data_IF_387309542932
#
_entry.id   IF_387309542932
#
_cell.length_a   1.000
_cell.length_b   1.000
_cell.length_c   1.000
_cell.angle_alpha   90.00
_cell.angle_beta   90.00
_cell.angle_gamma   90.00
#
_symmetry.space_group_name_H-M   'P 1'
#
loop_
_entity.id
_entity.type
_entity.pdbx_description
1 polymer ?
#
# COMPACT_ATOMS: atom_id res chain seq x y z
N UNK A 1 3.58 -16.79 3.46
CA UNK A 1 3.06 -15.49 4.43
C UNK A 1 3.24 -14.03 3.55
N UNK A 2 2.61 -13.15 2.87
CA UNK A 2 3.12 -12.13 2.62
C UNK A 2 3.34 -10.75 3.36
N UNK A 3 4.06 -10.26 3.17
CA UNK A 3 4.96 -9.31 4.44
C UNK A 3 4.35 -7.87 4.23
N UNK A 4 2.82 -7.70 3.61
CA UNK A 4 2.10 -6.51 3.58
C UNK A 4 0.79 -7.23 4.13
N UNK A 5 -0.06 -5.90 3.87
CA UNK A 5 -1.87 -6.30 4.14
C UNK A 5 -2.00 -5.22 3.69
N UNK A 6 -3.49 -5.32 2.73
CA UNK A 6 -3.94 -3.95 2.22
C UNK A 6 -5.30 -3.56 2.77
N UNK A 7 -5.90 -2.25 3.30
CA UNK A 7 -7.42 -2.33 3.54
C UNK A 7 -7.71 -0.86 2.56
N UNK A 8 -9.04 -0.81 2.41
CA UNK A 8 -9.86 0.28 2.02
C UNK A 8 -10.22 1.11 2.79
N UNK A 9 -10.17 2.10 2.69
CA UNK A 9 -10.23 3.45 4.06
C UNK A 9 -11.18 4.67 3.01
N UNK A 10 -12.80 4.13 3.84
CA UNK A 10 -13.25 4.98 3.08
C UNK A 10 -13.52 6.36 3.91
N UNK A 11 -13.03 7.18 3.17
CA UNK A 11 -13.03 8.70 3.92
C UNK A 11 -14.00 9.20 3.36
N UNK A 12 -14.75 10.23 4.21
CA UNK A 12 -15.66 10.95 3.39
C UNK A 12 -15.45 12.30 2.05
N UNK A 13 -13.96 12.40 2.67
CA UNK A 13 -13.04 13.49 1.63
C UNK A 13 -12.21 12.80 0.48
N UNK A 14 -11.63 11.69 0.93
CA UNK A 14 -11.23 11.24 -0.07
C UNK A 14 -11.20 9.68 0.58
N UNK A 15 -10.85 8.82 -0.71
CA UNK A 15 -11.12 7.56 -0.66
C UNK A 15 -9.34 7.05 -0.43
N UNK A 16 -9.01 6.03 -0.03
CA UNK A 16 -7.76 5.70 0.15
C UNK A 16 -7.62 4.25 0.78
N UNK A 17 -6.45 3.70 0.25
CA UNK A 17 -5.91 2.07 0.58
C UNK A 17 -4.47 2.39 1.52
N UNK A 18 -4.74 2.07 2.82
CA UNK A 18 -3.57 1.83 3.64
C UNK A 18 -3.09 0.31 3.47
N UNK A 19 -1.64 0.51 3.53
CA UNK A 19 -1.04 -0.80 3.25
C UNK A 19 0.16 -0.68 4.47
N UNK A 20 0.03 -1.95 5.13
CA UNK A 20 0.47 -2.55 6.57
C UNK A 20 1.74 -3.22 6.50
N UNK A 21 2.84 -2.66 6.77
CA UNK A 21 4.38 -3.52 6.39
C UNK A 21 4.79 -4.14 7.40
N UNK A 22 4.65 -5.43 7.57
CA UNK A 22 5.43 -6.29 8.47
C UNK A 22 6.87 -5.92 8.46
N UNK A 23 7.59 -5.46 7.72
CA UNK A 23 8.93 -4.99 7.66
C UNK A 23 8.92 -3.29 7.79
N UNK A 24 9.32 -2.35 7.96
CA UNK A 24 9.62 -0.97 7.56
C UNK A 24 10.86 -1.23 6.46
N UNK A 25 11.44 -1.56 6.31
CA UNK A 25 12.37 -1.92 5.57
C UNK A 25 12.56 -1.82 4.19
N UNK A 26 10.76 -1.91 4.12
CA UNK A 26 10.43 -2.16 2.59
C UNK A 26 9.46 -1.13 2.27
N UNK A 27 9.46 -0.13 2.59
CA UNK A 27 9.08 1.00 2.61
C UNK A 27 9.16 1.78 1.67
N UNK A 28 10.65 2.17 1.68
CA UNK A 28 11.05 2.60 0.11
C UNK A 28 10.60 2.01 -1.74
N UNK A 29 10.87 0.39 -1.34
CA UNK A 29 10.92 -0.57 -2.09
C UNK A 29 9.27 -0.06 -2.86
N UNK A 30 8.07 -0.47 -1.58
CA UNK A 30 6.84 -0.15 -1.87
C UNK A 30 6.26 0.60 -2.69
N UNK A 31 6.82 2.34 -1.92
CA UNK A 31 6.96 3.43 -2.84
C UNK A 31 6.88 3.77 -3.91
N UNK A 32 8.29 3.25 -4.37
CA UNK A 32 8.96 3.48 -5.59
C UNK A 32 7.98 2.48 -6.46
N UNK A 33 7.77 1.35 -6.54
CA UNK A 33 6.67 0.86 -6.93
C UNK A 33 5.11 1.64 -7.44
N UNK A 34 5.18 1.49 -6.10
CA UNK A 34 3.17 2.40 -6.55
C UNK A 34 3.36 3.50 -7.06
N UNK A 35 4.49 4.16 -7.01
CA UNK A 35 4.61 5.61 -8.37
C UNK A 35 4.53 5.20 -9.32
N UNK A 36 4.70 4.05 -9.94
CA UNK A 36 4.20 3.72 -11.33
C UNK A 36 2.92 3.60 -11.79
N UNK A 37 1.80 3.53 -10.61
CA UNK A 37 0.21 3.86 -11.09
C UNK A 37 0.18 5.81 -11.33
N UNK A 38 -0.30 5.45 -12.48
CA UNK A 38 -0.85 6.83 -12.57
C UNK A 38 -2.30 7.36 -12.10
N UNK A 39 -3.02 6.24 -10.58
CA UNK A 39 -3.91 6.74 -10.57
C UNK A 39 -4.26 7.12 -9.08
N UNK A 40 -2.63 6.66 -9.02
CA UNK A 40 -2.52 6.93 -7.56
C UNK A 40 -2.35 8.85 -7.63
N UNK A 41 -2.90 9.84 -6.57
CA UNK A 41 -2.51 10.82 -6.83
C UNK A 41 -1.01 11.09 -5.40
N UNK A 42 -1.23 10.88 -4.18
CA UNK A 42 -0.54 11.24 -3.49
C UNK A 42 0.33 9.98 -2.18
N UNK A 43 1.29 9.16 -2.10
CA UNK A 43 1.36 8.27 -1.38
C UNK A 43 2.20 9.06 -0.11
N UNK A 44 1.93 8.78 1.08
CA UNK A 44 1.97 8.91 2.48
C UNK A 44 2.90 7.91 3.74
N UNK A 45 3.46 7.83 3.90
CA UNK A 45 4.34 6.64 4.85
C UNK A 45 4.12 7.25 6.08
N UNK A 46 3.64 6.52 7.34
CA UNK A 46 3.52 6.60 8.26
C UNK A 46 3.39 5.97 9.56
N UNK A 47 4.41 5.87 10.71
CA UNK A 47 4.29 5.16 11.61
C UNK A 47 3.33 4.74 12.47
N UNK A 48 2.84 3.50 12.58
CA UNK A 48 1.57 2.79 13.11
C UNK A 48 1.72 2.28 14.04
N UNK A 49 1.17 2.73 15.27
CA UNK A 49 1.42 2.03 16.79
C UNK A 49 0.02 1.35 17.04
N UNK A 50 0.31 -0.31 16.75
CA UNK A 50 -1.35 -0.99 16.67
C UNK A 50 -0.63 -2.15 18.05
N UNK A 51 -1.46 -2.23 19.20
CA UNK A 51 -1.44 -3.01 19.95
C UNK A 51 0.30 -3.44 20.59
N UNK A 52 0.72 -2.58 21.09
CA UNK A 52 2.23 -2.00 21.48
C UNK A 52 3.24 -2.82 19.93
N UNK A 53 2.96 -2.43 19.45
CA UNK A 53 3.87 -2.71 17.96
C UNK A 53 4.05 -1.64 16.95
N UNK A 54 5.17 -1.12 16.93
CA UNK A 54 5.51 0.28 16.26
C UNK A 54 5.52 -0.73 14.59
N UNK A 55 4.44 -0.82 13.83
CA UNK A 55 4.25 -1.05 12.29
C UNK A 55 4.16 0.08 11.32
N UNK A 56 5.22 0.06 10.50
CA UNK A 56 4.69 1.16 9.50
C UNK A 56 3.66 1.29 8.53
N UNK A 57 3.32 2.42 8.00
CA UNK A 57 2.02 2.00 7.25
C UNK A 57 2.01 3.20 6.03
N UNK A 58 1.71 2.35 4.67
CA UNK A 58 1.43 3.47 3.43
C UNK A 58 0.26 3.58 3.08
N UNK A 59 -0.41 4.83 3.13
CA UNK A 59 -1.30 5.50 3.02
C UNK A 59 -1.56 6.15 1.26
N UNK A 60 -2.15 4.93 0.63
CA UNK A 60 -2.50 5.73 -1.01
C UNK A 60 -3.35 6.11 -1.24
N UNK A 61 -3.27 7.35 -1.88
CA UNK A 61 -4.51 8.68 -1.79
C UNK A 61 -4.60 8.23 -3.29
N UNK A 62 -5.92 8.31 -3.96
CA UNK A 62 -6.52 7.67 -4.92
C UNK A 62 -7.09 9.10 -5.87
N UNK A 63 -6.81 9.48 -7.68
CA UNK A 63 -7.12 10.42 -7.94
C UNK A 63 -8.46 9.86 -7.75
N UNK A 64 -9.58 11.29 -8.35
CA UNK A 64 -10.97 11.49 -8.77
C UNK A 64 -11.68 10.24 -9.63
N UNK A 65 -12.67 10.03 -9.12
CA UNK A 65 -12.86 8.92 -10.46
C UNK A 65 -12.20 7.48 -10.13
N UNK A 66 -11.51 7.09 -9.62
CA UNK A 66 -10.66 5.43 -9.48
C UNK A 66 -11.75 4.84 -8.90
N UNK A 67 -11.80 3.65 -9.37
CA UNK A 67 -12.43 2.95 -8.95
C UNK A 67 -11.86 2.04 -7.67
N UNK A 68 -12.35 2.22 -6.30
CA UNK A 68 -11.00 2.16 -5.10
C UNK A 68 -10.82 0.56 -5.11
N UNK A 69 -11.76 -0.26 -5.31
CA UNK A 69 -11.93 -1.73 -5.24
C UNK A 69 -10.93 -2.45 -6.20
N UNK A 70 -11.21 -1.59 -7.56
CA UNK A 70 -10.49 -2.24 -8.49
C UNK A 70 -8.49 -1.89 -8.27
N UNK A 71 -8.68 -0.65 -7.74
CA UNK A 71 -7.29 -0.40 -7.48
C UNK A 71 -6.46 -0.90 -6.43
N UNK A 72 -7.55 -1.41 -5.26
CA UNK A 72 -6.79 -2.24 -3.91
C UNK A 72 -6.64 -3.51 -4.69
N UNK A 73 -7.29 -4.24 -6.11
CA UNK A 73 -6.88 -5.52 -6.27
C UNK A 73 -6.08 -5.55 -7.14
N UNK A 74 -5.28 -4.39 -8.27
CA UNK A 74 -4.31 -3.76 -8.77
C UNK A 74 -3.26 -4.15 -8.14
N UNK A 75 -3.31 -2.88 -7.28
CA UNK A 75 -2.17 -2.80 -6.11
C UNK A 75 -1.88 -4.07 -4.99
N UNK A 76 -2.52 -4.90 -4.93
CA UNK A 76 -2.48 -6.64 -4.43
C UNK A 76 -1.70 -7.51 -4.70
N UNK A 77 -2.28 -7.36 -6.31
CA UNK A 77 -1.52 -8.10 -7.47
C UNK A 77 -0.64 -8.25 -7.87
N UNK A 78 0.02 -6.41 -7.53
CA UNK A 78 1.64 -6.20 -8.83
C UNK A 78 2.24 -6.03 -7.14
N UNK A 79 1.95 -5.97 -6.31
CA UNK A 79 3.09 -6.29 -4.71
C UNK A 79 3.24 -7.30 -4.30
N UNK A 80 1.64 -8.16 -4.73
CA UNK A 80 2.38 -9.78 -4.75
C UNK A 80 3.31 -10.55 -5.87
N UNK A 81 3.65 -9.91 -7.13
CA UNK A 81 3.53 -10.41 -7.53
C UNK A 81 5.53 -9.78 -7.54
N UNK A 82 5.87 -8.76 -7.38
CA UNK A 82 7.42 -7.79 -7.17
C UNK A 82 7.13 -8.76 -5.75
N UNK A 83 7.05 -8.97 -5.00
CA UNK A 83 7.38 -9.73 -3.55
C UNK A 83 7.93 -10.97 -3.73
N UNK A 84 7.61 -11.95 -4.85
CA UNK A 84 7.03 -13.22 -5.45
C UNK A 84 8.43 -13.11 -6.08
N UNK A 85 9.02 -12.45 -6.94
CA UNK A 85 10.05 -12.44 -7.71
C UNK A 85 11.51 -12.45 -7.36
N UNK A 86 11.18 -11.16 -6.15
CA UNK A 86 12.24 -10.17 -5.50
C UNK A 86 12.42 -11.02 -4.41
N UNK A 87 11.61 -11.73 -3.73
CA UNK A 87 12.48 -12.92 -2.58
C UNK A 87 12.54 -14.04 -2.79
N UNK A 88 12.18 -14.87 -4.02
CA UNK A 88 12.23 -16.37 -4.67
C UNK A 88 13.65 -16.02 -5.35
N UNK A 89 14.72 -16.26 -4.67
CA UNK A 89 16.24 -16.47 -4.79
C UNK A 89 16.43 -17.64 -4.71
#
# INVERSE_FOLDING_TARGET
MLPFRSEIRNSPSQPSIKIYLSDESLDGKIKSHLEHFKEIELIEISDCVEQNRANESITVFLKDGVDIAKMKQSIDSSLWWYFEEDMVD
#
